data_IF_733650472224
#
_entry.id   IF_733650472224
#
_cell.length_a   1.000
_cell.length_b   1.000
_cell.length_c   1.000
_cell.angle_alpha   90.00
_cell.angle_beta   90.00
_cell.angle_gamma   90.00
#
_symmetry.space_group_name_H-M   'P 1'
#
loop_
_entity.id
_entity.type
_entity.pdbx_description
1 polymer ?
#
# COMPACT_ATOMS: atom_id res chain seq x y z
N UNK A 1 0.25 -35.57 10.03
CA UNK A 1 0.46 -34.64 8.54
C UNK A 1 0.39 -33.10 8.88
N UNK A 2 1.00 -32.30 9.29
CA UNK A 2 2.39 -31.92 8.59
C UNK A 2 2.08 -30.40 7.41
N UNK A 3 3.02 -29.45 8.27
CA UNK A 3 3.02 -27.93 7.51
C UNK A 3 2.40 -27.11 7.51
N UNK A 4 1.99 -25.51 8.62
CA UNK A 4 3.06 -24.66 8.33
C UNK A 4 2.72 -23.57 7.27
N UNK A 5 3.07 -22.51 8.04
CA UNK A 5 3.20 -21.07 7.57
C UNK A 5 1.89 -19.93 7.79
N UNK A 6 2.15 -19.24 9.15
CA UNK A 6 2.68 -18.26 8.84
C UNK A 6 1.94 -16.72 8.09
N UNK A 7 1.46 -15.46 8.93
CA UNK A 7 2.39 -14.72 9.67
C UNK A 7 1.39 -13.78 10.58
N UNK A 8 1.71 -13.77 11.76
CA UNK A 8 1.57 -12.81 12.73
C UNK A 8 1.93 -11.09 11.70
N UNK A 9 0.95 -10.35 12.19
CA UNK A 9 1.45 -8.76 12.48
C UNK A 9 0.83 -8.19 13.78
N UNK A 10 1.54 -8.52 14.67
CA UNK A 10 2.58 -7.01 15.92
C UNK A 10 0.88 -6.32 16.34
N UNK A 11 0.61 -6.28 17.19
CA UNK A 11 0.42 -5.81 18.46
C UNK A 11 1.31 -4.59 18.71
N UNK A 12 1.52 -3.37 18.76
CA UNK A 12 2.53 -2.79 18.65
C UNK A 12 2.12 -1.02 19.33
N UNK A 13 2.25 -0.57 20.23
CA UNK A 13 2.01 0.86 21.06
C UNK A 13 2.77 1.75 20.37
N UNK A 14 1.68 3.02 20.88
CA UNK A 14 2.26 4.46 20.95
C UNK A 14 3.26 4.81 21.44
N UNK A 15 4.29 5.20 20.47
CA UNK A 15 5.50 6.19 21.04
C UNK A 15 5.99 7.18 19.69
N UNK A 16 6.00 8.57 19.98
CA UNK A 16 6.65 9.06 19.36
C UNK A 16 7.85 9.64 19.10
N UNK A 17 8.54 9.16 18.23
CA UNK A 17 9.67 9.64 17.97
C UNK A 17 10.43 9.76 16.71
N UNK A 18 11.04 11.17 16.57
CA UNK A 18 10.68 12.37 14.94
C UNK A 18 11.98 11.26 13.81
N UNK A 19 12.20 12.20 12.47
CA UNK A 19 13.72 12.01 11.68
C UNK A 19 13.77 10.80 10.96
N UNK A 20 12.74 10.85 9.45
CA UNK A 20 12.76 10.83 8.27
C UNK A 20 12.01 10.99 7.56
N UNK A 21 11.61 12.54 6.73
CA UNK A 21 10.03 12.39 5.81
C UNK A 21 9.99 12.06 5.05
N UNK A 22 8.91 10.64 5.63
CA UNK A 22 8.18 9.34 4.42
C UNK A 22 7.67 10.34 4.08
N UNK A 23 7.58 10.05 2.46
CA UNK A 23 6.66 11.19 1.75
C UNK A 23 5.35 10.53 1.85
N UNK A 24 4.01 11.35 2.39
CA UNK A 24 2.89 10.79 2.97
C UNK A 24 2.32 10.70 1.11
N UNK A 25 1.51 10.07 1.08
CA UNK A 25 0.72 9.41 -0.03
C UNK A 25 -0.04 10.53 -1.16
N UNK A 26 0.34 11.46 -0.52
CA UNK A 26 -0.06 13.02 -1.28
C UNK A 26 0.05 13.62 -2.46
N UNK A 27 1.23 12.93 -2.79
CA UNK A 27 2.09 13.82 -3.94
C UNK A 27 2.58 12.71 -5.20
N UNK A 28 2.00 12.17 -5.50
CA UNK A 28 2.38 11.26 -6.85
C UNK A 28 3.26 12.57 -8.18
N UNK A 29 2.94 13.46 -7.83
CA UNK A 29 3.74 14.35 -8.81
C UNK A 29 5.17 14.34 -8.93
N UNK A 30 5.64 14.40 -7.78
CA UNK A 30 7.37 14.60 -7.04
C UNK A 30 7.93 13.43 -7.24
N UNK A 31 7.50 12.15 -7.65
CA UNK A 31 7.74 10.84 -7.41
C UNK A 31 8.44 10.39 -9.09
N UNK A 32 8.04 10.74 -10.13
CA UNK A 32 8.03 10.74 -11.19
C UNK A 32 8.48 11.79 -12.19
N UNK A 33 10.10 11.37 -12.65
CA UNK A 33 10.44 12.37 -13.46
C UNK A 33 10.34 11.99 -14.68
N UNK A 34 9.74 13.34 -15.47
CA UNK A 34 9.58 12.99 -16.98
C UNK A 34 10.61 12.76 -17.69
N UNK A 35 11.20 12.21 -18.82
CA UNK A 35 12.73 11.95 -19.49
C UNK A 35 12.29 12.48 -20.56
N UNK A 36 13.54 13.44 -21.20
CA UNK A 36 13.48 14.11 -22.64
C UNK A 36 13.43 13.24 -23.51
N UNK A 37 12.97 13.05 -24.42
CA UNK A 37 13.30 12.75 -25.53
C UNK A 37 12.55 11.75 -25.75
N UNK A 38 11.80 11.12 -25.04
CA UNK A 38 10.97 10.05 -25.01
C UNK A 38 9.54 9.88 -24.32
N UNK A 39 8.40 9.33 -24.35
CA UNK A 39 7.22 9.57 -23.56
C UNK A 39 7.01 8.58 -22.31
N UNK A 40 8.51 8.54 -21.15
CA UNK A 40 8.61 8.16 -20.38
C UNK A 40 9.08 8.48 -19.19
N UNK A 41 8.61 7.76 -17.81
CA UNK A 41 8.73 8.48 -16.40
C UNK A 41 9.92 7.45 -15.28
N UNK A 42 10.69 8.23 -15.25
CA UNK A 42 11.47 7.72 -14.32
C UNK A 42 10.74 7.79 -13.01
N UNK A 43 11.14 6.85 -12.21
CA UNK A 43 10.39 6.69 -10.71
C UNK A 43 11.63 6.75 -9.64
N UNK A 44 11.79 8.29 -9.09
CA UNK A 44 12.60 8.56 -7.76
C UNK A 44 12.73 7.53 -6.54
N UNK A 45 11.68 6.82 -6.72
CA UNK A 45 11.59 5.66 -5.26
C UNK A 45 12.37 4.40 -5.63
N UNK A 46 12.15 3.65 -6.81
CA UNK A 46 12.70 2.09 -7.05
C UNK A 46 14.00 2.77 -8.26
N UNK A 47 13.93 3.86 -9.15
CA UNK A 47 14.87 3.92 -9.80
C UNK A 47 14.29 3.12 -11.61
N UNK A 48 12.79 2.79 -11.30
CA UNK A 48 12.52 2.46 -12.64
C UNK A 48 11.95 3.22 -13.89
N UNK A 49 12.15 3.17 -15.16
CA UNK A 49 11.61 3.94 -16.16
C UNK A 49 10.17 3.31 -16.72
N UNK A 50 9.33 3.94 -16.63
CA UNK A 50 8.26 3.40 -16.82
C UNK A 50 7.32 4.34 -18.09
N UNK A 51 6.42 3.70 -18.73
CA UNK A 51 5.55 4.34 -19.87
C UNK A 51 4.21 4.86 -18.73
N UNK A 52 3.72 4.29 -18.11
CA UNK A 52 2.34 4.87 -17.55
C UNK A 52 2.88 4.95 -15.48
N UNK A 53 2.96 6.28 -15.30
CA UNK A 53 2.76 6.47 -14.12
C UNK A 53 2.35 5.88 -12.87
N UNK A 54 1.17 6.24 -13.24
CA UNK A 54 -0.08 5.74 -12.66
C UNK A 54 -0.58 4.61 -12.41
N UNK A 55 -0.01 3.73 -12.76
CA UNK A 55 0.38 2.30 -12.65
C UNK A 55 0.99 1.97 -12.03
N UNK A 56 2.09 2.47 -12.48
CA UNK A 56 3.12 2.23 -11.54
C UNK A 56 3.31 2.58 -10.16
N UNK A 57 2.89 3.68 -9.61
CA UNK A 57 2.15 4.34 -8.41
C UNK A 57 1.54 3.35 -7.76
N UNK A 58 0.31 2.62 -8.03
CA UNK A 58 -0.11 1.80 -7.58
C UNK A 58 0.62 0.23 -6.96
N UNK A 59 2.00 0.49 -7.43
CA UNK A 59 2.79 -0.79 -7.22
C UNK A 59 3.28 -0.15 -5.84
N UNK A 60 3.30 1.12 -5.67
CA UNK A 60 4.29 1.81 -4.30
C UNK A 60 3.21 1.84 -3.11
N UNK A 61 1.95 2.48 -3.64
CA UNK A 61 0.63 2.66 -2.49
C UNK A 61 -0.26 1.65 -3.34
N UNK A 62 -0.85 0.12 -3.47
CA UNK A 62 -1.83 0.13 -3.42
C UNK A 62 -2.99 0.35 -2.83
N UNK A 63 -3.73 0.89 -3.26
CA UNK A 63 -5.40 1.40 -2.45
C UNK A 63 -5.73 0.63 -1.76
N UNK A 64 -5.31 0.91 -0.37
CA UNK A 64 -5.39 0.45 1.04
C UNK A 64 -6.76 0.80 1.65
N UNK A 65 -7.49 -0.34 1.42
CA UNK A 65 -9.11 0.07 1.76
C UNK A 65 -9.38 -0.54 3.26
N UNK A 66 -9.69 0.46 3.76
CA UNK A 66 -9.68 0.34 5.36
C UNK A 66 -11.17 -0.73 5.42
N UNK A 67 -11.36 -1.75 6.36
CA UNK A 67 -12.52 -1.89 6.75
C UNK A 67 -13.40 -0.87 7.79
N UNK A 68 -14.39 -1.05 7.83
CA UNK A 68 -15.53 -0.13 8.24
C UNK A 68 -15.69 -0.34 10.04
N UNK A 69 -15.36 -1.72 10.55
CA UNK A 69 -15.43 -2.17 10.95
C UNK A 69 -14.39 -2.25 12.28
N UNK A 70 -13.07 -3.22 11.89
CA UNK A 70 -12.44 -3.24 12.92
C UNK A 70 -11.07 -2.25 12.12
N UNK A 71 -10.94 -1.49 11.48
CA UNK A 71 -9.85 -0.64 10.95
C UNK A 71 -8.99 -1.48 10.04
N UNK A 72 -8.67 -2.72 10.09
CA UNK A 72 -7.82 -3.86 9.08
C UNK A 72 -8.07 -3.17 7.56
N UNK A 73 -6.30 -3.11 7.14
CA UNK A 73 -6.25 -2.48 5.96
C UNK A 73 -5.76 -3.44 4.98
N UNK A 74 -6.50 -3.49 3.65
CA UNK A 74 -6.84 -4.32 2.79
C UNK A 74 -6.17 -3.79 1.64
N UNK A 75 -5.25 -4.59 1.09
CA UNK A 75 -4.78 -4.05 -0.65
C UNK A 75 -5.62 -4.65 -1.52
N UNK A 76 -6.61 -5.07 -1.43
CA UNK A 76 -7.62 -5.39 -2.49
C UNK A 76 -9.18 -5.39 -1.81
N UNK A 77 -10.31 -4.72 -2.57
CA UNK A 77 -11.71 -5.24 -2.46
C UNK A 77 -12.16 -6.39 -2.44
N UNK A 78 -11.72 -7.48 -3.08
CA UNK A 78 -12.20 -8.85 -2.98
C UNK A 78 -11.96 -9.14 -1.67
N UNK A 79 -11.07 -8.72 -0.99
CA UNK A 79 -10.45 -9.69 0.39
C UNK A 79 -11.31 -9.26 1.11
N UNK A 80 -11.59 -7.43 1.57
CA UNK A 80 -12.23 -6.83 2.57
C UNK A 80 -13.27 -7.52 2.24
N UNK A 81 -14.18 -7.85 1.35
CA UNK A 81 -15.62 -8.25 1.24
C UNK A 81 -15.87 -9.65 1.61
N UNK A 82 -14.69 -10.69 1.18
CA UNK A 82 -14.88 -11.84 2.09
C UNK A 82 -14.54 -11.95 3.59
N UNK A 83 -13.72 -10.42 4.02
CA UNK A 83 -13.36 -10.38 5.78
C UNK A 83 -14.93 -10.25 6.14
N UNK A 84 -15.61 -9.64 5.45
CA UNK A 84 -16.64 -8.64 5.68
C UNK A 84 -18.05 -10.24 6.17
N UNK A 85 -17.82 -11.08 5.04
CA UNK A 85 -18.75 -12.18 5.35
C UNK A 85 -18.33 -13.29 5.96
N UNK A 86 -16.93 -13.37 6.63
CA UNK A 86 -17.02 -13.91 7.15
C UNK A 86 -16.61 -13.53 8.87
N UNK A 87 -16.53 -12.12 9.14
CA UNK A 87 -17.16 -11.47 9.83
C UNK A 87 -18.34 -11.88 10.33
N UNK A 88 -19.03 -12.53 10.87
CA UNK A 88 -20.11 -12.51 11.88
C UNK A 88 -19.99 -11.44 13.05
N UNK A 89 -21.44 -11.02 12.94
CA UNK A 89 -21.34 -9.71 13.75
C UNK A 89 -20.85 -10.51 14.98
N UNK A 90 -19.50 -10.24 16.14
CA UNK A 90 -19.18 -9.91 17.39
C UNK A 90 -20.60 -9.11 17.58
N UNK A 91 -21.58 -9.78 18.02
CA UNK A 91 -22.95 -9.80 19.24
C UNK A 91 -22.45 -8.20 19.86
#
# INVERSE_FOLDING_TARGET
MGKAGSSSVESGSHSSKGSLGVPTPQSSGDIFIRLPGCSLFLCRMCGKTVSNKWHHFRRHWPDEIPCPICHAVFARKDHLKYHLRGQSPHT
#
